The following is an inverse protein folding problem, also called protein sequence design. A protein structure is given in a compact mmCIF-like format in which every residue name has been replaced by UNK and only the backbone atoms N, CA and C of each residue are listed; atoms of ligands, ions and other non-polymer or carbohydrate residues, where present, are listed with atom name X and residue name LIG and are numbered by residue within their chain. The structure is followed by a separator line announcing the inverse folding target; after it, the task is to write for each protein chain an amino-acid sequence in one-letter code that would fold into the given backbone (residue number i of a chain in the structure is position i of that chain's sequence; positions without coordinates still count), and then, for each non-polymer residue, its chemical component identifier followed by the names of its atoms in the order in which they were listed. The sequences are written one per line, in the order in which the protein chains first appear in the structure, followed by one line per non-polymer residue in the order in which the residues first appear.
data_IF_885838742401
#
_entry.id   IF_885838742401
#
_cell.length_a   1.000
_cell.length_b   1.000
_cell.length_c   1.000
_cell.angle_alpha   90.00
_cell.angle_beta   90.00
_cell.angle_gamma   90.00
#
_symmetry.space_group_name_H-M   'P 1'
#
loop_
_entity.id
_entity.type
_entity.pdbx_description
1 polymer ?
#
# COMPACT_ATOMS: atom_id res chain seq x y z
N UNK A 1 -22.68 -0.71 1.65
CA UNK A 1 -22.44 -1.36 2.89
C UNK A 1 -21.37 -1.51 3.38
N UNK A 2 -20.32 -1.89 2.93
CA UNK A 2 -19.23 -2.35 3.75
C UNK A 2 -18.19 -1.20 4.16
N UNK A 3 -18.35 -0.10 3.29
CA UNK A 3 -17.53 1.35 3.44
C UNK A 3 -17.81 1.60 4.56
N UNK A 4 -19.06 1.85 5.28
CA UNK A 4 -19.77 2.23 6.01
C UNK A 4 -19.45 1.83 7.38
N UNK A 5 -19.37 0.58 7.39
CA UNK A 5 -18.88 -0.25 8.20
C UNK A 5 -17.74 -0.21 8.53
N UNK A 6 -16.64 -0.20 7.62
CA UNK A 6 -15.61 -0.34 8.27
C UNK A 6 -15.04 1.11 8.88
N UNK A 7 -15.44 2.15 8.09
CA UNK A 7 -15.47 3.56 8.74
C UNK A 7 -15.82 3.82 10.06
N UNK A 8 -17.12 3.27 10.13
CA UNK A 8 -17.14 3.43 12.18
C UNK A 8 -16.88 2.63 12.59
N UNK A 9 -16.28 0.99 11.81
CA UNK A 9 -15.18 0.12 13.32
C UNK A 9 -14.27 0.97 13.31
N UNK A 10 -13.48 1.54 12.22
CA UNK A 10 -12.02 2.16 12.54
C UNK A 10 -12.11 3.53 13.41
N UNK A 11 -13.34 4.11 13.62
CA UNK A 11 -12.96 5.51 13.85
C UNK A 11 -12.56 6.38 12.79
N UNK A 12 -12.16 6.18 11.71
CA UNK A 12 -11.66 7.25 10.38
C UNK A 12 -12.39 7.73 9.04
N UNK A 13 -11.80 8.48 8.87
CA UNK A 13 -12.57 9.03 7.08
C UNK A 13 -11.76 9.24 6.02
N UNK A 14 -11.99 8.28 5.41
CA UNK A 14 -11.28 8.09 3.97
C UNK A 14 -12.06 7.79 3.00
N UNK A 15 -13.04 7.74 3.25
CA UNK A 15 -14.00 8.40 2.21
C UNK A 15 -13.93 9.67 1.20
N UNK A 16 -14.91 9.45 0.19
CA UNK A 16 -15.16 10.67 -0.49
C UNK A 16 -13.62 11.07 -1.23
N UNK A 17 -14.14 11.74 -2.81
CA UNK A 17 -13.41 11.93 -4.07
C UNK A 17 -12.82 13.77 -2.99
N UNK A 18 -11.17 13.69 -3.55
CA UNK A 18 -10.48 14.68 -2.90
C UNK A 18 -10.71 15.59 -4.74
N UNK A 19 -10.52 16.80 -4.49
CA UNK A 19 -9.76 17.68 -5.72
C UNK A 19 -8.37 17.73 -6.08
N UNK A 20 -8.13 16.88 -7.55
CA UNK A 20 -6.78 16.96 -7.69
C UNK A 20 -5.97 18.52 -8.08
N UNK A 21 -4.94 18.73 -7.95
CA UNK A 21 -3.96 19.88 -8.29
C UNK A 21 -3.66 19.33 -9.29
N UNK A 22 -4.04 19.88 -10.66
CA UNK A 22 -3.30 19.66 -12.31
C UNK A 22 -1.84 19.63 -12.45
N UNK A 23 -1.16 20.86 -11.56
CA UNK A 23 0.53 20.83 -11.49
C UNK A 23 1.06 19.22 -10.74
N UNK A 24 0.40 18.43 -10.88
CA UNK A 24 0.74 17.50 -9.89
C UNK A 24 1.59 15.82 -10.81
N UNK A 25 1.48 16.26 -11.93
CA UNK A 25 1.56 15.46 -13.54
C UNK A 25 1.84 13.91 -13.42
N UNK A 26 2.36 13.45 -12.22
CA UNK A 26 3.68 12.45 -12.34
C UNK A 26 2.68 11.76 -11.06
N UNK A 27 1.28 11.98 -10.61
CA UNK A 27 0.86 10.99 -9.40
C UNK A 27 -0.79 11.41 -10.08
N UNK A 28 -1.66 10.43 -9.56
CA UNK A 28 -2.79 9.46 -10.12
C UNK A 28 -4.07 10.69 -8.65
N UNK A 29 -5.08 10.89 -8.82
CA UNK A 29 -6.19 11.02 -8.37
C UNK A 29 -6.32 10.10 -7.19
N UNK A 30 -6.72 10.73 -5.83
CA UNK A 30 -7.28 10.32 -4.88
C UNK A 30 -8.15 9.00 -5.07
N UNK A 31 -8.14 7.97 -5.02
CA UNK A 31 -9.06 7.12 -4.75
C UNK A 31 -8.80 5.94 -3.74
N UNK A 32 -9.39 5.47 -2.21
CA UNK A 32 -8.83 4.73 -1.73
C UNK A 32 -9.46 3.26 -2.16
N UNK A 33 -8.50 2.41 -1.76
CA UNK A 33 -9.03 0.82 -2.62
C UNK A 33 -10.13 0.32 -1.44
N UNK A 34 -11.68 0.00 -2.25
CA UNK A 34 -12.19 -0.51 -1.65
C UNK A 34 -12.13 -1.75 -0.04
N UNK A 35 -12.98 -1.33 0.12
CA UNK A 35 -13.08 -2.75 1.29
C UNK A 35 -12.73 -3.96 1.09
N UNK A 36 -14.19 -4.13 0.13
CA UNK A 36 -14.28 -5.36 -0.31
C UNK A 36 -12.92 -5.69 -0.80
N UNK A 37 -12.50 -5.37 -1.43
CA UNK A 37 -11.32 -6.25 -1.83
C UNK A 37 -10.27 -5.99 -1.21
N UNK A 38 -10.01 -5.53 0.08
CA UNK A 38 -8.98 -5.61 1.19
C UNK A 38 -9.41 -6.76 1.78
N UNK A 39 -10.42 -7.37 1.97
CA UNK A 39 -11.11 -8.13 2.59
C UNK A 39 -10.47 -9.58 0.90
N UNK A 40 -10.82 -9.22 0.36
CA UNK A 40 -10.63 -10.58 -1.06
C UNK A 40 -9.22 -10.60 -0.60
N UNK A 41 -8.08 -9.52 -0.90
CA UNK A 41 -6.85 -9.58 -0.93
C UNK A 41 -6.04 -10.89 0.66
N UNK A 42 -6.84 -10.49 1.32
CA UNK A 42 -6.42 -11.09 2.50
C UNK A 42 -7.30 -11.69 3.25
N UNK A 43 -7.99 -13.02 2.22
CA UNK A 43 -8.94 -14.01 2.90
C UNK A 43 -7.57 -15.16 2.89
N UNK A 44 -7.02 -15.02 1.71
CA UNK A 44 -5.83 -15.78 1.43
C UNK A 44 -4.29 -15.31 1.93
N UNK A 45 -4.00 -14.43 2.01
CA UNK A 45 -2.77 -13.84 2.34
C UNK A 45 -2.43 -13.86 3.70
N UNK A 46 -1.26 -14.69 4.11
CA UNK A 46 -0.15 -14.30 5.75
C UNK A 46 0.64 -13.31 5.96
N UNK A 47 -0.84 -12.34 6.38
CA UNK A 47 -0.31 -11.03 7.22
C UNK A 47 -0.61 -12.04 8.68
N UNK A 48 0.93 -11.54 9.19
CA UNK A 48 1.56 -11.67 10.53
C UNK A 48 1.90 -10.31 11.54
N UNK A 49 1.49 -10.42 12.78
CA UNK A 49 2.53 -9.34 13.37
C UNK A 49 3.48 -8.99 13.14
N UNK A 50 4.63 -9.21 12.66
CA UNK A 50 5.65 -9.20 12.46
C UNK A 50 6.19 -8.68 11.36
N UNK A 51 5.13 -8.69 10.10
CA UNK A 51 5.06 -8.13 8.62
C UNK A 51 5.13 -6.37 9.01
N UNK A 52 5.94 -5.81 8.38
CA UNK A 52 6.54 -4.60 8.39
C UNK A 52 6.05 -4.08 6.93
N UNK A 53 4.41 -3.23 7.02
CA UNK A 53 4.11 -3.08 5.46
C UNK A 53 4.32 -1.64 5.21
N UNK A 54 4.78 -1.00 3.72
CA UNK A 54 5.15 0.04 3.38
C UNK A 54 3.61 0.06 2.60
N UNK A 55 3.14 1.46 2.55
CA UNK A 55 1.79 1.80 1.06
C UNK A 55 2.12 3.24 0.87
N UNK A 56 2.60 3.21 -0.35
CA UNK A 56 3.16 3.87 -1.19
C UNK A 56 1.60 5.13 -1.65
N UNK A 57 1.78 6.33 -1.42
CA UNK A 57 0.24 6.61 -1.90
C UNK A 57 -0.84 6.90 -1.14
N UNK A 58 -0.32 6.63 0.38
CA UNK A 58 -1.68 6.14 1.40
C UNK A 58 -2.63 7.26 1.06
N UNK A 59 -2.40 8.59 0.84
CA UNK A 59 -3.58 9.36 1.20
C UNK A 59 -4.19 9.66 2.38
N UNK A 60 -5.19 9.08 2.75
CA UNK A 60 -5.73 9.07 3.71
C UNK A 60 -5.81 7.86 5.05
N UNK A 61 -4.91 6.91 4.64
CA UNK A 61 -4.24 5.97 5.28
C UNK A 61 -5.38 4.45 5.12
N UNK A 62 -6.58 4.32 4.50
CA UNK A 62 -7.55 3.44 4.91
C UNK A 62 -7.05 1.92 4.92
N UNK A 63 -5.81 1.67 4.11
CA UNK A 63 -5.34 0.22 4.11
C UNK A 63 -4.52 0.11 5.26
N UNK A 64 -3.76 1.21 5.86
CA UNK A 64 -2.87 1.29 6.67
C UNK A 64 -3.58 0.70 8.37
N UNK A 65 -4.98 1.46 8.46
CA UNK A 65 -5.63 1.47 9.88
C UNK A 65 -6.38 0.14 8.87
N UNK A 66 -6.51 -0.59 8.71
CA UNK A 66 -7.30 -1.96 8.39
C UNK A 66 -6.37 -3.11 8.50
N UNK A 67 -4.91 -3.04 8.06
CA UNK A 67 -3.96 -3.67 8.34
C UNK A 67 -3.75 -3.96 9.79
N UNK A 68 -3.58 -2.49 10.44
CA UNK A 68 -3.62 -2.84 11.62
C UNK A 68 -4.32 -2.94 12.81
N UNK A 69 -5.51 -2.98 11.78
CA UNK A 69 -6.73 -3.42 13.21
C UNK A 69 -6.91 -5.03 12.56
N UNK A 70 -6.43 -5.36 12.13
CA UNK A 70 -7.32 -6.77 11.54
C UNK A 70 -5.57 -7.86 11.98
N UNK A 71 -4.71 -7.07 11.48
CA UNK A 71 -3.14 -8.23 11.60
C UNK A 71 -2.59 -7.78 12.86
N UNK A 72 -2.75 -6.74 13.39
CA UNK A 72 -1.71 -6.02 14.22
C UNK A 72 0.04 -6.08 13.84
N UNK A 73 0.04 -5.71 12.82
CA UNK A 73 0.81 -5.65 11.99
C UNK A 73 1.77 -4.33 12.02
N UNK A 74 3.03 -4.02 11.36
CA UNK A 74 3.67 -2.68 11.22
C UNK A 74 3.22 -2.09 9.89
N UNK A 75 2.87 -0.84 9.69
CA UNK A 75 2.78 -0.51 9.10
C UNK A 75 2.91 0.99 8.51
N UNK A 76 3.54 1.45 7.79
CA UNK A 76 3.72 3.20 7.69
C UNK A 76 3.51 3.34 6.16
N UNK A 77 3.01 4.69 6.32
CA UNK A 77 2.41 5.03 5.24
C UNK A 77 3.01 5.96 4.71
N UNK A 78 3.55 5.96 3.40
CA UNK A 78 4.77 7.48 2.38
C UNK A 78 3.73 7.99 1.54
N UNK A 79 3.63 9.19 1.78
CA UNK A 79 2.61 10.37 1.08
C UNK A 79 3.41 11.45 0.83
N UNK A 80 3.35 12.40 -0.17
CA UNK A 80 4.17 13.61 -0.45
C UNK A 80 3.51 14.92 -0.07
N UNK A 81 1.90 14.81 -0.01
CA UNK A 81 0.91 15.84 0.42
C UNK A 81 0.43 16.02 1.44
N UNK A 82 1.23 17.00 2.05
CA UNK A 82 0.93 17.28 3.21
C UNK A 82 -0.74 17.69 3.87
N UNK A 83 -1.50 18.39 3.11
CA UNK A 83 -2.92 17.88 3.08
C UNK A 83 -3.74 16.51 3.64
N UNK A 84 -3.04 15.49 2.97
CA UNK A 84 -3.09 14.11 3.03
C UNK A 84 -3.01 13.63 4.36
N UNK A 85 -1.34 13.92 4.70
CA UNK A 85 -0.83 13.66 5.50
C UNK A 85 -1.29 13.83 7.12
N UNK A 86 -1.69 15.42 7.19
CA UNK A 86 -2.45 16.07 8.44
C UNK A 86 -3.92 15.35 8.42
N UNK A 87 -4.62 15.29 7.52
CA UNK A 87 -5.98 14.52 7.41
C UNK A 87 -5.71 13.10 7.82
N UNK A 88 -4.24 11.92 7.76
CA UNK A 88 -4.15 10.92 7.94
C UNK A 88 -4.02 10.79 9.55
N UNK A 89 -3.10 11.57 9.87
CA UNK A 89 -2.79 12.25 11.45
C UNK A 89 -3.97 12.94 12.51
N UNK A 90 -5.31 13.21 12.35
CA UNK A 90 -6.09 13.18 12.61
C UNK A 90 -7.07 11.83 12.67
N UNK A 91 -6.98 11.18 11.70
CA UNK A 91 -7.75 9.64 11.60
C UNK A 91 -6.78 8.41 12.26
N UNK A 92 -5.83 8.73 12.45
CA UNK A 92 -4.82 7.80 13.56
C UNK A 92 -5.20 8.61 14.77
N UNK A 93 -5.09 9.60 15.31
CA UNK A 93 -5.84 10.12 16.45
C UNK A 93 -7.10 9.61 17.06
N UNK A 94 -7.90 9.22 16.09
CA UNK A 94 -9.70 8.75 16.16
C UNK A 94 -9.71 8.06 16.38
N UNK A 95 -8.78 7.00 15.40
CA UNK A 95 -8.73 5.36 15.63
C UNK A 95 -7.77 5.23 16.75
N UNK A 96 -6.89 5.25 17.35
CA UNK A 96 -6.09 5.52 18.86
C UNK A 96 -7.04 4.99 19.80
N UNK A 97 -8.10 6.44 19.95
CA UNK A 97 -9.12 6.81 21.31
C UNK A 97 -9.67 5.67 21.50
N UNK A 98 -10.51 5.14 20.32
CA UNK A 98 -11.42 3.64 19.93
C UNK A 98 -11.14 2.32 20.12
N UNK A 99 -9.64 2.31 19.83
CA UNK A 99 -9.24 0.94 18.80
C UNK A 99 -8.29 0.14 19.84
N UNK A 100 -7.43 1.22 21.28
CA UNK A 100 -6.69 0.88 21.90
C UNK A 100 -5.45 0.19 21.41
N UNK A 101 -5.50 0.09 20.03
CA UNK A 101 -4.01 -0.38 19.32
C UNK A 101 -2.69 0.17 19.92
N UNK A 102 -1.81 -0.66 19.72
CA UNK A 102 -0.31 0.13 19.84
C UNK A 102 0.21 1.14 18.64
N UNK A 103 0.69 2.36 19.45
CA UNK A 103 0.44 3.37 18.40
C UNK A 103 2.23 3.35 17.81
N UNK A 104 2.93 2.61 17.75
CA UNK A 104 4.15 2.67 17.40
C UNK A 104 4.26 1.67 15.86
N UNK A 105 2.87 1.19 16.11
CA UNK A 105 2.83 -0.09 14.61
C UNK A 105 2.11 0.49 13.49
N UNK A 106 1.65 1.89 13.65
CA UNK A 106 0.64 2.30 12.51
C UNK A 106 1.40 3.98 12.58
N UNK A 107 2.03 4.23 11.44
CA UNK A 107 2.69 5.28 11.48
C UNK A 107 2.61 6.06 9.80
N UNK A 108 3.00 7.13 10.29
CA UNK A 108 3.23 8.27 8.38
C UNK A 108 4.03 8.77 8.14
N UNK A 109 4.37 8.72 7.09
CA UNK A 109 5.24 9.73 6.75
C UNK A 109 5.01 11.03 5.56
N UNK A 110 5.75 12.06 5.67
CA UNK A 110 5.17 13.21 4.41
C UNK A 110 6.84 13.05 3.70
N UNK A 111 7.10 12.05 3.20
CA UNK A 111 8.31 12.32 1.91
C UNK A 111 7.83 11.63 0.79
N UNK A 112 8.57 12.32 -0.47
CA UNK A 112 8.59 11.65 -1.28
C UNK A 112 8.62 10.32 -1.71
N UNK A 113 8.18 9.04 -2.40
CA UNK A 113 8.30 7.96 -2.35
C UNK A 113 9.82 7.93 -2.58
N UNK A 114 10.44 8.07 -3.86
CA UNK A 114 11.61 7.73 -4.28
C UNK A 114 12.89 7.50 -3.06
N UNK A 115 12.34 8.87 -1.78
CA UNK A 115 13.56 9.21 -1.29
C UNK A 115 13.37 8.33 0.12
N UNK A 116 11.90 7.84 0.23
CA UNK A 116 11.64 6.51 1.14
C UNK A 116 13.22 6.07 1.76
N UNK A 117 13.87 5.65 2.29
CA UNK A 117 15.21 4.82 3.13
C UNK A 117 14.31 3.79 3.23
N UNK A 118 14.18 2.41 2.50
CA UNK A 118 13.60 1.40 3.16
C UNK A 118 14.39 0.53 4.14
N UNK A 119 13.68 0.37 5.15
CA UNK A 119 14.27 -0.40 6.21
C UNK A 119 14.42 -1.94 5.89
N UNK A 120 15.80 -2.59 6.70
CA UNK A 120 15.82 -3.54 7.02
C UNK A 120 14.56 -4.93 7.54
N UNK A 121 13.89 -4.41 7.99
CA UNK A 121 12.39 -4.87 8.82
C UNK A 121 11.32 -5.19 7.96
N UNK A 122 11.14 -3.77 6.48
CA UNK A 122 10.20 -3.64 5.62
C UNK A 122 10.72 -4.51 4.80
N UNK A 123 8.89 -5.27 4.38
CA UNK A 123 8.86 -7.06 3.85
C UNK A 123 7.52 -7.06 2.85
N UNK A 124 6.83 -5.88 2.89
CA UNK A 124 5.74 -6.01 1.93
C UNK A 124 5.46 -4.31 1.83
N UNK A 125 5.12 -4.73 0.20
CA UNK A 125 5.24 -3.09 -0.46
C UNK A 125 3.57 -2.88 -1.64
N UNK A 126 2.90 -2.10 -0.69
CA UNK A 126 1.92 -1.79 -1.56
C UNK A 126 1.70 -0.49 -2.70
N UNK A 127 1.08 -0.89 -3.36
CA UNK A 127 1.18 0.28 -4.55
C UNK A 127 -0.38 0.43 -4.98
N UNK A 128 -1.21 1.20 -5.07
CA UNK A 128 -2.83 1.68 -5.54
C UNK A 128 -2.33 2.39 -6.95
N UNK A 129 -1.51 2.20 -7.75
CA UNK A 129 -1.09 2.93 -9.07
C UNK A 129 -0.59 4.49 -8.57
N UNK A 130 0.42 4.57 -7.49
CA UNK A 130 0.24 6.05 -6.85
C UNK A 130 0.95 7.25 -7.86
N UNK A 131 1.76 6.38 -8.94
CA UNK A 131 2.51 7.70 -9.41
C UNK A 131 3.23 6.90 -10.93
N UNK A 132 4.04 7.84 -11.46
CA UNK A 132 4.41 7.29 -13.06
C UNK A 132 5.67 6.18 -12.74
N UNK A 133 5.64 5.37 -14.07
CA UNK A 133 6.58 4.65 -13.25
C UNK A 133 7.59 4.48 -13.53
N UNK A 134 8.04 6.20 -13.52
CA UNK A 134 9.51 6.59 -13.41
C UNK A 134 9.65 6.21 -12.17
N UNK A 135 8.46 7.06 -11.16
CA UNK A 135 9.22 7.11 -9.70
C UNK A 135 8.93 5.36 -9.45
N UNK A 136 7.68 4.92 -9.73
CA UNK A 136 7.98 3.23 -9.38
C UNK A 136 9.66 2.47 -9.95
N UNK A 137 10.18 2.73 -10.42
CA UNK A 137 11.67 2.24 -10.98
C UNK A 137 12.14 2.68 -9.62
N UNK A 138 12.42 3.81 -9.25
CA UNK A 138 13.31 3.97 -8.40
C UNK A 138 12.71 3.57 -7.17
N UNK A 139 11.44 3.26 -6.89
CA UNK A 139 11.27 2.94 -5.37
C UNK A 139 11.54 1.56 -5.31
N UNK A 140 11.47 0.87 -6.50
CA UNK A 140 11.70 -0.76 -6.37
C UNK A 140 13.26 -1.02 -6.56
N UNK A 141 14.08 0.02 -7.11
CA UNK A 141 15.56 -0.05 -7.09
C UNK A 141 16.07 0.13 -5.51
N UNK A 142 15.17 0.73 -5.16
CA UNK A 142 15.31 1.05 -3.36
C UNK A 142 15.28 -0.06 -2.25
N UNK A 143 14.48 -0.79 -3.20
CA UNK A 143 13.54 -1.92 -2.59
C UNK A 143 15.03 -2.77 -2.74
N UNK A 144 15.28 -3.07 -4.13
CA UNK A 144 16.31 -4.06 -4.68
C UNK A 144 17.49 -4.12 -3.44
N UNK A 145 18.15 -2.78 -3.90
CA UNK A 145 19.61 -2.19 -2.56
C UNK A 145 19.05 -2.90 -1.28
N UNK A 146 17.77 -2.53 -0.82
CA UNK A 146 17.59 -2.57 0.83
C UNK A 146 17.77 -4.59 0.46
N UNK A 147 17.10 -5.19 0.13
CA UNK A 147 17.53 -6.19 -0.53
C UNK A 147 18.76 -6.86 -0.12
N UNK A 148 19.86 -6.84 -1.14
CA UNK A 148 21.18 -6.70 -1.46
C UNK A 148 21.94 -6.53 0.17
N UNK A 149 21.59 -5.64 0.69
CA UNK A 149 21.98 -5.26 1.96
C UNK A 149 21.94 -6.22 3.11
N UNK A 150 20.48 -6.84 3.38
CA UNK A 150 19.97 -7.57 4.17
C UNK A 150 18.79 -8.58 3.13
N UNK A 151 19.38 -9.42 2.73
CA UNK A 151 18.13 -10.65 1.82
C UNK A 151 17.21 -11.06 2.83
N UNK A 152 16.07 -10.88 2.33
CA UNK A 152 14.92 -11.19 2.98
C UNK A 152 13.68 -11.19 2.39
N UNK A 153 12.79 -12.61 2.66
CA UNK A 153 11.21 -12.52 1.88
C UNK A 153 10.61 -10.99 1.03
N UNK A 154 10.69 -10.78 0.39
CA UNK A 154 9.74 -9.53 -0.02
C UNK A 154 8.52 -9.45 -0.67
N UNK A 155 6.86 -8.72 -0.50
CA UNK A 155 6.44 -9.04 -1.29
C UNK A 155 6.32 -7.62 -1.84
N UNK A 156 5.40 -7.52 -3.53
CA UNK A 156 5.29 -6.38 -3.95
C UNK A 156 3.50 -6.88 -4.23
N UNK A 157 2.54 -5.84 -3.58
CA UNK A 157 1.79 -6.12 -3.68
C UNK A 157 1.42 -4.84 -5.08
N UNK A 158 0.30 -4.82 -5.93
CA UNK A 158 -0.01 -4.14 -7.14
C UNK A 158 -1.66 -4.21 -6.62
N UNK A 159 -2.40 -3.42 -6.79
CA UNK A 159 -3.62 -3.12 -6.85
C UNK A 159 -4.10 -1.88 -8.16
N UNK A 160 -4.53 -2.38 -8.87
CA UNK A 160 -5.40 -2.01 -10.21
C UNK A 160 -4.02 -1.82 -10.92
N UNK A 161 -3.13 -2.71 -11.36
CA UNK A 161 -1.78 -2.37 -11.73
C UNK A 161 -1.65 -1.58 -13.46
N UNK A 162 -0.79 -0.54 -13.35
CA UNK A 162 -0.99 -0.11 -15.60
C UNK A 162 0.38 -1.50 -15.46
N UNK A 163 -0.16 -1.28 -17.04
CA UNK A 163 0.93 -2.41 -17.68
C UNK A 163 2.33 -2.02 -17.51
N UNK A 164 2.52 -0.93 -17.35
CA UNK A 164 4.24 -0.53 -17.00
C UNK A 164 4.79 -1.11 -16.46
N UNK A 165 3.95 -0.81 -14.66
CA UNK A 165 4.66 -1.52 -13.41
C UNK A 165 5.02 -3.26 -13.78
N UNK A 166 3.78 -3.26 -13.99
CA UNK A 166 3.75 -5.20 -14.61
C UNK A 166 4.90 -5.32 -15.50
N UNK A 167 5.02 -4.43 -16.86
CA UNK A 167 5.98 -4.58 -17.94
C UNK A 167 7.39 -4.55 -17.26
N UNK A 168 7.50 -3.55 -16.00
CA UNK A 168 8.84 -3.33 -15.36
C UNK A 168 9.40 -4.67 -14.34
N UNK A 169 8.16 -4.80 -13.64
CA UNK A 169 8.87 -5.54 -12.68
C UNK A 169 9.24 -7.30 -13.55
N UNK A 170 8.66 -7.56 -14.34
CA UNK A 170 8.56 -9.45 -14.82
C UNK A 170 9.80 -9.29 -16.24
N UNK A 171 10.38 -8.02 -16.48
CA UNK A 171 11.02 -7.86 -17.39
C UNK A 171 12.45 -7.41 -16.74
N UNK A 172 12.57 -6.36 -16.11
CA UNK A 172 13.84 -5.78 -15.35
C UNK A 172 14.12 -6.37 -13.94
N UNK A 173 13.53 -6.94 -13.23
CA UNK A 173 13.72 -7.23 -11.75
C UNK A 173 13.79 -8.74 -11.65
N UNK A 174 14.34 -9.03 -10.67
CA UNK A 174 14.58 -10.57 -9.87
C UNK A 174 13.00 -10.99 -9.41
N UNK A 175 11.88 -10.06 -9.45
CA UNK A 175 10.61 -10.45 -8.75
C UNK A 175 9.87 -11.04 -9.61
N UNK A 176 9.10 -12.45 -8.77
CA UNK A 176 7.91 -12.94 -9.97
C UNK A 176 7.23 -13.24 -9.39
N UNK A 177 5.62 -13.19 -10.42
CA UNK A 177 4.97 -13.10 -10.06
C UNK A 177 4.04 -14.34 -9.05
N UNK A 178 3.62 -14.39 -7.94
CA UNK A 178 3.20 -15.54 -6.58
C UNK A 178 1.86 -15.98 -7.31
N UNK A 179 0.92 -14.34 -7.21
CA UNK A 179 -0.32 -14.92 -7.67
C UNK A 179 -1.09 -13.83 -7.92
N UNK A 180 -2.35 -14.18 -8.46
CA UNK A 180 -2.83 -12.77 -8.74
C UNK A 180 -4.64 -13.52 -8.11
N UNK A 181 -4.94 -11.99 -7.84
CA UNK A 181 -6.67 -12.16 -7.34
C UNK A 181 -7.64 -11.23 -7.72
N UNK A 182 -8.79 -11.94 -8.98
CA UNK A 182 -9.26 -11.14 -9.23
C UNK A 182 -10.39 -10.76 -8.65
N UNK A 183 -11.08 -9.42 -8.86
CA UNK A 183 -11.81 -8.62 -8.47
C UNK A 183 -13.55 -9.28 -9.12
N UNK A 184 -14.48 -9.20 -8.86
CA UNK A 184 -15.57 -9.72 -9.34
C UNK A 184 -15.89 -9.10 -10.44
N UNK A 185 -15.52 -7.71 -10.46
CA UNK A 185 -15.40 -6.68 -11.60
C UNK A 185 -14.35 -6.58 -12.45
N UNK A 186 -13.57 -7.61 -12.34
CA UNK A 186 -12.62 -7.72 -13.50
C UNK A 186 -13.17 -8.26 -14.97
N UNK A 187 -14.08 -8.71 -14.77
CA UNK A 187 -14.86 -8.93 -16.45
C UNK A 187 -14.95 -7.91 -16.97
N UNK A 188 -15.45 -6.60 -16.61
CA UNK A 188 -16.02 -5.48 -17.05
C UNK A 188 -14.01 -4.76 -16.95
N UNK A 189 -13.53 -4.84 -16.18
CA UNK A 189 -12.57 -4.02 -16.29
C UNK A 189 -11.43 -5.03 -15.65
N UNK A 190 -9.99 -5.43 -16.75
CA UNK A 190 -9.03 -6.59 -16.74
C UNK A 190 -8.10 -6.09 -15.33
N UNK A 191 -8.29 -4.63 -14.75
CA UNK A 191 -6.99 -3.82 -14.03
C UNK A 191 -7.79 -4.46 -12.84
N UNK A 192 -9.11 -4.52 -12.23
CA UNK A 192 -9.94 -4.98 -11.24
C UNK A 192 -9.25 -6.24 -10.94
N UNK A 193 -7.89 -6.15 -10.16
CA UNK A 193 -7.32 -6.90 -9.51
C UNK A 193 -6.16 -6.90 -8.76
N UNK A 194 -5.76 -7.80 -7.74
CA UNK A 194 -4.47 -7.76 -7.37
C UNK A 194 -3.43 -8.46 -7.86
N UNK A 195 -2.12 -8.13 -7.88
CA UNK A 195 -0.93 -8.74 -8.70
C UNK A 195 0.34 -8.56 -7.51
N UNK A 196 0.74 -10.20 -7.17
CA UNK A 196 1.27 -10.27 -5.78
C UNK A 196 3.14 -10.57 -6.45
N UNK A 197 3.96 -10.43 -6.54
CA UNK A 197 4.66 -10.54 -6.79
C UNK A 197 5.91 -10.85 -6.08
N UNK A 198 7.06 -12.07 -5.72
CA UNK A 198 7.44 -12.23 -4.82
C UNK A 198 8.86 -12.63 -5.01
N UNK A 199 9.99 -11.71 -4.16
CA UNK A 199 11.46 -11.69 -3.91
C UNK A 199 11.68 -12.61 -2.63
N UNK A 200 12.44 -14.07 -3.32
CA UNK A 200 13.15 -14.96 -2.09
C UNK A 200 13.89 -15.64 -2.64
N UNK A 201 14.65 -15.95 -1.69
CA UNK A 201 15.92 -16.86 -1.93
C UNK A 201 15.74 -18.29 -1.97
N UNK A 202 16.75 -17.98 -3.83
CA UNK A 202 16.43 -19.64 -4.65
C UNK A 202 18.06 -19.61 -3.69
N UNK A 203 18.14 -20.96 -3.11
CA UNK A 203 19.64 -21.35 -2.76
C UNK A 203 19.10 -22.78 -3.12
#
# INVERSE_FOLDING_TARGET
MKEKYYEELLNIKTSGEQSWDETKKCYHPYEPTPYFALDKLFENDNINEEDSIIDFGYAKGRLNFYLNYNFNCNVLGIEMDENFYNQCLENKKEYLKKNKKIEDKINFDCVLAQEYKISDKDNKFYFFNPFSVHIFMKVVENILISYENNPRKIDIILYYPSDDYIYYLENFTPFMQSHEVRLDEFKSDNQERFLVYELSYYF
#
